data_IF_718516802501
#
_entry.id   IF_718516802501
#
_cell.length_a   1.000
_cell.length_b   1.000
_cell.length_c   1.000
_cell.angle_alpha   90.00
_cell.angle_beta   90.00
_cell.angle_gamma   90.00
#
_symmetry.space_group_name_H-M   'P 1'
#
loop_
_entity.id
_entity.type
_entity.pdbx_description
1 polymer ?
#
# COMPACT_ATOMS: atom_id res chain seq x y z
N UNK A 1 36.46 41.23 -12.64
CA UNK A 1 35.19 40.93 -12.51
C UNK A 1 34.58 39.62 -13.45
N UNK A 2 35.25 39.30 -14.52
CA UNK A 2 34.37 37.58 -14.75
C UNK A 2 35.09 36.67 -13.95
N UNK A 3 36.40 36.68 -13.36
CA UNK A 3 36.24 35.60 -12.45
C UNK A 3 35.28 35.23 -11.32
N UNK A 4 35.43 36.95 -10.79
CA UNK A 4 34.47 36.30 -9.66
C UNK A 4 33.09 36.29 -9.94
N UNK A 5 32.62 36.54 -10.84
CA UNK A 5 31.08 36.33 -11.62
C UNK A 5 31.17 34.95 -11.86
N UNK A 6 32.10 33.83 -12.08
CA UNK A 6 32.01 32.62 -12.15
C UNK A 6 32.40 31.91 -10.72
N UNK A 7 33.10 32.29 -9.62
CA UNK A 7 33.46 31.70 -8.57
C UNK A 7 31.89 31.62 -7.99
N UNK A 8 30.97 33.08 -7.85
CA UNK A 8 29.59 32.75 -7.43
C UNK A 8 28.79 32.29 -7.91
N UNK A 9 28.74 32.39 -9.66
CA UNK A 9 27.90 31.01 -9.91
C UNK A 9 28.28 30.13 -9.83
N UNK A 10 29.29 28.92 -9.23
CA UNK A 10 29.71 27.86 -8.97
C UNK A 10 29.01 27.62 -7.63
N UNK A 11 29.14 28.51 -6.58
CA UNK A 11 28.59 28.79 -5.38
C UNK A 11 26.99 29.02 -5.29
N UNK A 12 26.37 29.17 -5.75
CA UNK A 12 24.83 29.12 -6.52
C UNK A 12 24.65 27.61 -7.01
N UNK A 13 25.81 26.99 -7.69
CA UNK A 13 24.77 25.64 -8.17
C UNK A 13 25.34 24.41 -7.10
N UNK A 14 26.62 24.41 -6.30
CA UNK A 14 26.19 23.60 -4.86
C UNK A 14 25.08 23.50 -4.17
N UNK A 15 23.94 24.30 -3.90
CA UNK A 15 23.01 23.24 -2.68
C UNK A 15 22.33 22.76 -3.66
N UNK A 16 22.60 22.66 -5.36
CA UNK A 16 21.61 22.00 -6.28
C UNK A 16 22.02 20.88 -6.08
N UNK A 17 23.11 20.05 -5.76
CA UNK A 17 23.40 18.85 -5.80
C UNK A 17 23.37 18.49 -4.16
N UNK A 18 22.97 19.36 -3.30
CA UNK A 18 22.54 18.30 -1.95
C UNK A 18 21.40 17.70 -1.82
N UNK A 19 19.87 17.91 -3.07
CA UNK A 19 18.75 17.57 -2.87
C UNK A 19 18.32 15.76 -3.46
N UNK A 20 19.25 15.54 -3.99
CA UNK A 20 19.71 14.43 -4.52
C UNK A 20 19.98 13.30 -4.20
N UNK A 21 19.64 13.00 -2.62
CA UNK A 21 20.67 11.83 -1.59
C UNK A 21 19.15 11.46 -1.31
N UNK A 22 18.86 9.99 -2.00
CA UNK A 22 18.82 9.11 -1.54
C UNK A 22 19.09 8.22 -0.63
N UNK A 23 17.57 7.75 0.09
CA UNK A 23 18.10 6.85 1.37
C UNK A 23 17.88 5.39 0.94
N UNK A 24 18.11 4.24 1.74
CA UNK A 24 18.05 3.14 2.01
C UNK A 24 17.75 2.22 3.05
N UNK A 25 16.33 1.46 2.96
CA UNK A 25 16.47 0.77 3.67
C UNK A 25 16.42 -0.59 3.43
N UNK A 26 17.08 -1.42 4.73
CA UNK A 26 18.04 -3.21 4.27
C UNK A 26 16.38 -3.43 5.62
N UNK A 27 16.94 -4.84 5.48
CA UNK A 27 16.44 -5.59 6.49
C UNK A 27 15.91 -7.24 6.39
N UNK A 28 15.78 -7.92 7.48
CA UNK A 28 15.34 -9.15 7.44
C UNK A 28 13.84 -9.08 7.75
N UNK A 29 13.12 -9.99 7.13
CA UNK A 29 11.47 -10.71 7.35
C UNK A 29 11.60 -11.52 7.90
N UNK A 30 10.99 -12.02 9.59
CA UNK A 30 10.90 -13.36 9.60
C UNK A 30 9.42 -13.73 10.39
N UNK A 31 9.09 -14.94 10.71
CA UNK A 31 7.89 -15.53 11.11
C UNK A 31 7.85 -14.91 12.80
N UNK A 32 7.01 -15.00 13.27
CA UNK A 32 7.05 -14.65 14.43
C UNK A 32 7.33 -15.13 15.51
N UNK A 33 6.34 -16.16 15.05
CA UNK A 33 6.23 -17.52 16.20
C UNK A 33 7.72 -18.65 16.20
N UNK A 34 7.92 -18.97 14.80
CA UNK A 34 9.06 -20.12 14.36
C UNK A 34 10.48 -19.06 14.27
N UNK A 35 10.41 -18.22 14.08
CA UNK A 35 11.32 -17.09 14.06
C UNK A 35 12.51 -17.66 12.53
N UNK A 36 11.25 -18.66 11.56
CA UNK A 36 12.05 -18.96 10.04
C UNK A 36 12.14 -17.03 9.21
N UNK A 37 12.81 -17.48 8.65
CA UNK A 37 13.00 -16.24 6.96
C UNK A 37 11.86 -16.47 6.04
N UNK A 38 10.66 -15.21 6.11
CA UNK A 38 9.96 -15.62 5.05
C UNK A 38 10.32 -14.94 3.57
N UNK A 39 10.55 -15.59 3.12
CA UNK A 39 11.31 -15.47 1.64
C UNK A 39 9.94 -14.79 0.52
N UNK A 40 10.27 -14.03 -0.49
CA UNK A 40 9.53 -13.44 -1.04
C UNK A 40 8.12 -12.34 -0.62
N UNK A 41 8.57 -11.91 0.94
CA UNK A 41 7.76 -11.17 1.24
C UNK A 41 7.81 -9.77 0.82
N UNK A 42 6.44 -9.23 0.03
CA UNK A 42 6.36 -7.74 0.16
C UNK A 42 6.62 -6.55 0.88
N UNK A 43 7.77 -5.81 0.79
CA UNK A 43 8.17 -4.39 1.39
C UNK A 43 7.98 -3.18 0.07
N UNK A 44 7.41 -2.42 1.00
CA UNK A 44 7.00 -1.16 -0.13
C UNK A 44 6.94 -0.35 0.66
N UNK A 45 6.78 1.12 0.14
CA UNK A 45 6.38 2.32 0.81
C UNK A 45 5.20 2.80 0.48
N UNK A 46 4.51 2.89 1.72
CA UNK A 46 3.15 3.14 1.71
C UNK A 46 2.25 4.25 0.83
N UNK A 47 1.52 3.91 -0.48
CA UNK A 47 1.17 4.94 -0.96
C UNK A 47 1.79 5.20 -2.46
N UNK A 48 3.21 4.61 -2.65
CA UNK A 48 3.98 4.46 -3.83
C UNK A 48 4.15 3.59 -4.71
N UNK A 49 4.74 3.42 -5.85
CA UNK A 49 5.24 2.45 -6.30
C UNK A 49 6.34 1.55 -6.08
N UNK A 50 7.02 2.21 -5.11
CA UNK A 50 8.56 1.66 -4.61
C UNK A 50 8.17 0.41 -3.56
N UNK A 51 8.65 -0.47 -4.46
CA UNK A 51 8.59 -1.72 -3.66
C UNK A 51 9.86 -2.70 -3.72
N UNK A 52 9.92 -3.72 -2.80
CA UNK A 52 10.50 -5.04 -3.37
C UNK A 52 10.43 -5.80 -2.25
N UNK A 53 10.89 -7.27 -2.78
CA UNK A 53 10.51 -8.44 -2.42
C UNK A 53 11.92 -9.08 -0.79
N UNK A 54 11.65 -9.66 0.07
CA UNK A 54 12.89 -10.78 0.54
C UNK A 54 13.48 -11.79 -0.57
N UNK A 55 14.37 -12.06 -0.20
CA UNK A 55 15.18 -12.63 -0.97
C UNK A 55 15.50 -14.17 -0.11
N UNK A 56 15.73 -15.46 -0.19
CA UNK A 56 15.28 -16.91 0.32
C UNK A 56 16.06 -16.88 1.91
N UNK A 57 16.72 -15.88 2.39
CA UNK A 57 16.75 -15.91 3.96
C UNK A 57 16.09 -14.83 4.52
N UNK A 58 14.92 -14.11 3.40
CA UNK A 58 14.41 -13.26 3.98
C UNK A 58 14.79 -11.62 4.31
N UNK A 59 16.42 -11.46 3.60
CA UNK A 59 16.76 -10.26 3.97
C UNK A 59 15.77 -9.27 2.51
N UNK A 60 16.15 -8.15 2.95
CA UNK A 60 15.61 -7.30 1.88
C UNK A 60 16.26 -5.91 1.14
N UNK A 61 16.44 -5.06 0.82
CA UNK A 61 16.60 -3.68 0.21
C UNK A 61 16.20 -3.10 -0.51
N UNK A 62 15.59 -1.97 0.06
CA UNK A 62 14.39 -0.99 -0.95
C UNK A 62 15.48 0.48 -0.75
N UNK A 63 15.74 0.51 -1.82
CA UNK A 63 16.84 2.15 -2.26
C UNK A 63 16.07 3.14 -2.90
N UNK A 64 16.24 4.57 -3.00
CA UNK A 64 16.24 5.21 -3.87
C UNK A 64 14.87 5.88 -3.10
N UNK A 65 14.27 5.65 -1.69
CA UNK A 65 13.64 6.72 -0.77
C UNK A 65 14.46 8.00 -0.72
N UNK A 66 12.99 8.98 -0.59
CA UNK A 66 12.74 10.28 -0.20
C UNK A 66 13.24 10.58 1.03
N UNK A 67 14.10 11.10 1.76
CA UNK A 67 14.18 11.48 3.04
C UNK A 67 13.60 12.44 3.95
N UNK A 68 13.23 11.39 5.22
CA UNK A 68 12.25 12.14 5.86
C UNK A 68 11.45 11.37 6.42
N UNK A 69 10.31 11.26 6.78
CA UNK A 69 9.41 10.48 7.50
C UNK A 69 8.41 9.82 6.35
N UNK A 70 8.68 8.32 6.53
CA UNK A 70 7.98 7.07 5.48
C UNK A 70 7.52 6.00 6.57
N UNK A 71 6.56 5.25 5.32
CA UNK A 71 5.80 4.19 6.17
C UNK A 71 5.86 3.22 5.01
N UNK A 72 6.73 2.39 5.89
CA UNK A 72 7.08 0.67 5.15
C UNK A 72 6.14 0.24 5.60
N UNK A 73 5.47 -0.80 4.51
CA UNK A 73 4.72 -1.63 4.33
C UNK A 73 5.41 -2.69 4.09
N UNK A 74 4.79 -3.84 4.67
CA UNK A 74 5.28 -5.58 4.73
C UNK A 74 3.83 -6.51 4.59
N UNK A 75 3.46 -7.37 3.45
CA UNK A 75 2.51 -8.27 3.03
C UNK A 75 3.08 -9.07 2.87
N UNK A 76 2.57 -10.07 2.98
CA UNK A 76 2.93 -11.57 3.00
C UNK A 76 1.45 -12.27 2.85
N UNK A 77 1.15 -13.33 2.21
CA UNK A 77 0.12 -14.49 2.45
C UNK A 77 -0.05 -15.40 3.31
N UNK A 78 -1.31 -15.22 3.87
CA UNK A 78 -1.22 -16.09 5.50
C UNK A 78 -0.56 -14.98 6.80
N UNK A 79 0.08 -14.11 6.05
CA UNK A 79 0.24 -12.87 7.65
C UNK A 79 -0.31 -11.49 8.00
N UNK A 80 -0.53 -11.38 9.12
CA UNK A 80 -1.02 -9.69 9.36
C UNK A 80 -0.57 -9.00 8.67
N UNK A 81 -0.74 -7.76 7.57
CA UNK A 81 0.08 -6.53 7.09
C UNK A 81 0.11 -5.87 7.87
N UNK A 82 1.51 -5.91 8.01
CA UNK A 82 2.49 -4.78 8.54
C UNK A 82 3.02 -3.43 8.14
N UNK A 83 2.84 -1.92 9.21
CA UNK A 83 3.55 -1.05 8.55
C UNK A 83 4.18 -0.60 9.99
N UNK A 84 5.74 -0.01 9.18
CA UNK A 84 6.32 0.94 9.80
C UNK A 84 6.45 2.51 9.61
N UNK A 85 6.32 3.18 11.06
CA UNK A 85 6.72 4.59 10.34
C UNK A 85 8.30 4.23 10.69
N UNK A 86 9.02 5.32 10.19
CA UNK A 86 10.45 5.98 10.16
C UNK A 86 10.68 6.97 10.00
N UNK A 87 11.85 7.44 9.92
CA UNK A 87 12.19 8.37 9.71
C UNK A 87 13.99 8.61 8.84
N UNK A 88 14.20 8.70 7.72
CA UNK A 88 14.94 8.96 6.64
C UNK A 88 16.23 9.99 7.08
N UNK A 89 17.48 10.00 6.80
CA UNK A 89 18.03 10.55 6.61
C UNK A 89 19.23 10.67 5.68
N UNK A 90 18.92 12.26 4.52
CA UNK A 90 19.63 12.08 3.25
C UNK A 90 21.00 11.35 3.03
N UNK A 91 20.82 10.46 1.94
CA UNK A 91 22.16 9.46 1.85
C UNK A 91 22.13 8.79 2.79
N UNK A 92 21.56 8.21 4.09
CA UNK A 92 21.19 7.16 4.96
C UNK A 92 20.73 5.83 4.84
N UNK A 93 21.45 4.98 5.23
CA UNK A 93 20.65 3.64 5.30
C UNK A 93 20.09 3.26 6.83
N UNK A 94 18.98 2.51 6.63
CA UNK A 94 18.48 2.27 7.92
C UNK A 94 18.35 1.12 8.02
N UNK A 95 18.67 -0.14 8.91
CA UNK A 95 18.18 -1.28 8.93
C UNK A 95 17.27 -1.95 9.78
N UNK A 96 16.32 -1.80 9.12
CA UNK A 96 15.24 -2.60 9.66
C UNK A 96 14.16 -4.01 9.69
N UNK A 97 14.43 -4.43 10.82
CA UNK A 97 14.12 -6.02 11.02
C UNK A 97 12.80 -6.33 11.43
N UNK A 98 11.75 -7.02 10.89
CA UNK A 98 10.92 -7.28 11.14
C UNK A 98 10.22 -8.52 11.62
N UNK A 99 9.19 -9.09 12.52
CA UNK A 99 8.36 -10.21 12.97
C UNK A 99 7.10 -10.23 12.36
N UNK A 100 6.44 -10.99 11.72
CA UNK A 100 5.09 -10.66 11.09
C UNK A 100 4.86 -11.82 11.80
N UNK A 101 3.24 -11.66 12.24
CA UNK A 101 2.52 -12.61 13.07
C UNK A 101 1.40 -13.49 11.69
N UNK A 102 1.30 -14.71 11.72
CA UNK A 102 0.63 -15.66 10.99
C UNK A 102 -0.92 -15.49 11.43
N UNK A 103 -1.66 -15.20 10.42
CA UNK A 103 -2.96 -15.32 10.56
C UNK A 103 -3.62 -16.38 11.11
N UNK A 104 -3.98 -16.60 12.27
CA UNK A 104 -4.59 -17.98 13.09
C UNK A 104 -5.47 -17.84 12.11
N UNK A 105 -5.93 -18.63 11.17
CA UNK A 105 -6.95 -18.96 10.35
C UNK A 105 -7.55 -20.38 11.44
N UNK A 106 -8.48 -19.74 12.65
CA UNK A 106 -9.29 -20.63 12.86
C UNK A 106 -9.71 -21.20 11.67
N UNK A 107 -9.88 -22.48 11.51
CA UNK A 107 -10.64 -23.18 10.53
C UNK A 107 -12.45 -23.54 11.36
N UNK A 108 -12.54 -22.45 11.86
CA UNK A 108 -13.70 -22.11 11.48
C UNK A 108 -14.68 -22.66 10.14
N UNK A 109 -15.01 -24.33 9.83
CA UNK A 109 -15.60 -24.37 8.61
C UNK A 109 -16.15 -23.09 7.66
N UNK A 110 -14.83 -22.83 6.63
CA UNK A 110 -15.67 -22.05 5.52
C UNK A 110 -17.18 -22.51 5.34
N UNK A 111 -18.06 -22.26 5.69
CA UNK A 111 -19.23 -21.69 5.21
C UNK A 111 -18.96 -21.03 3.93
N UNK A 112 -18.78 -21.92 2.78
CA UNK A 112 -18.46 -21.13 1.70
C UNK A 112 -19.82 -20.45 1.58
N UNK A 113 -19.60 -18.67 1.71
CA UNK A 113 -20.87 -17.92 1.86
C UNK A 113 -21.51 -18.45 0.73
N UNK A 114 -22.48 -19.74 -0.31
CA UNK A 114 -22.71 -19.83 -1.46
C UNK A 114 -23.43 -19.38 -1.64
N UNK A 115 -24.37 -17.92 -0.88
CA UNK A 115 -24.99 -17.20 -1.47
C UNK A 115 -24.71 -15.73 -0.42
N UNK A 116 -23.67 -15.12 -1.16
CA UNK A 116 -23.51 -13.76 -0.37
C UNK A 116 -24.84 -12.90 -0.80
N UNK A 117 -25.64 -12.70 0.69
CA UNK A 117 -27.58 -12.71 0.24
C UNK A 117 -27.50 -11.17 -0.39
N UNK A 118 -28.69 -10.62 -0.62
CA UNK A 118 -29.08 -9.25 -1.55
C UNK A 118 -28.61 -8.13 0.04
N UNK A 119 -28.14 -8.17 0.91
CA UNK A 119 -27.55 -7.44 1.67
C UNK A 119 -26.22 -6.87 1.70
N UNK A 120 -25.49 -8.15 1.15
CA UNK A 120 -24.33 -8.02 0.90
C UNK A 120 -23.68 -7.60 -0.22
N UNK A 121 -24.81 -7.66 -1.53
CA UNK A 121 -24.53 -6.53 -2.38
C UNK A 121 -25.09 -5.32 -2.38
N UNK A 122 -25.98 -5.31 -1.22
CA UNK A 122 -25.88 -3.60 -1.31
C UNK A 122 -25.01 -2.86 -0.23
N UNK A 123 -24.72 -3.64 0.34
CA UNK A 123 -23.20 -3.19 1.13
C UNK A 123 -22.40 -2.96 0.78
N UNK A 124 -21.68 -3.97 -0.46
CA UNK A 124 -20.91 -3.38 -1.52
C UNK A 124 -21.37 -2.46 -2.42
N UNK A 125 -21.86 -2.23 -2.81
CA UNK A 125 -22.26 -1.05 -3.35
C UNK A 125 -21.97 0.06 -2.87
N UNK A 126 -22.52 0.59 -1.40
CA UNK A 126 -21.99 1.59 -0.58
C UNK A 126 -21.52 1.33 -0.46
N UNK A 127 -20.14 0.91 -0.36
CA UNK A 127 -18.96 0.34 0.42
C UNK A 127 -17.62 1.37 -1.25
N UNK A 128 -18.77 0.56 -1.98
CA UNK A 128 -17.52 1.06 -3.46
C UNK A 128 -18.08 2.60 -3.41
N UNK A 129 -18.99 3.01 -3.26
CA UNK A 129 -19.37 4.40 -3.57
C UNK A 129 -18.27 5.34 -2.49
N UNK A 130 -18.67 4.97 -1.42
CA UNK A 130 -18.12 5.76 -0.46
C UNK A 130 -16.34 5.40 -0.36
N UNK A 131 -15.79 4.67 -0.83
CA UNK A 131 -14.36 3.78 -0.63
C UNK A 131 -13.58 4.64 -2.41
N UNK A 132 -14.24 4.28 -3.31
CA UNK A 132 -13.96 4.64 -4.72
C UNK A 132 -14.36 5.74 -5.04
N UNK A 133 -15.53 6.56 -4.71
CA UNK A 133 -16.22 7.37 -5.20
C UNK A 133 -17.14 7.21 -6.36
N UNK A 134 -17.53 8.15 -7.12
CA UNK A 134 -18.72 8.19 -8.06
C UNK A 134 -17.90 9.25 -9.11
N UNK A 135 -17.18 9.52 -9.41
CA UNK A 135 -16.90 10.38 -10.61
C UNK A 135 -16.24 9.49 -11.44
N UNK A 136 -15.63 10.33 -12.58
CA UNK A 136 -15.15 9.60 -14.12
C UNK A 136 -14.13 8.63 -13.74
N UNK A 137 -13.52 9.26 -12.54
CA UNK A 137 -12.02 7.91 -12.21
C UNK A 137 -12.53 6.56 -11.45
N UNK A 138 -13.89 6.89 -10.90
CA UNK A 138 -14.25 5.86 -9.84
C UNK A 138 -14.82 5.04 -11.16
N UNK A 139 -15.80 5.64 -12.27
CA UNK A 139 -16.12 4.57 -12.87
C UNK A 139 -15.50 3.67 -13.86
N UNK A 140 -13.94 4.31 -14.17
CA UNK A 140 -13.08 3.07 -14.54
C UNK A 140 -12.41 2.22 -13.48
N UNK A 141 -12.69 2.10 -12.23
CA UNK A 141 -11.97 1.61 -11.16
C UNK A 141 -13.04 0.46 -10.92
N UNK A 142 -12.01 -0.76 -10.59
CA UNK A 142 -12.95 -2.25 -10.55
C UNK A 142 -11.89 -2.73 -9.25
N UNK A 143 -12.57 -3.24 -8.34
CA UNK A 143 -12.28 -4.11 -7.71
C UNK A 143 -12.49 -5.26 -7.79
N UNK A 144 -11.01 -6.05 -8.27
CA UNK A 144 -11.30 -7.79 -8.93
C UNK A 144 -11.35 -8.54 -7.97
N UNK A 145 -11.30 -8.65 -6.69
CA UNK A 145 -11.58 -9.57 -5.67
C UNK A 145 -12.81 -9.39 -4.64
N UNK A 146 -13.97 -8.83 -4.82
CA UNK A 146 -14.76 -7.58 -3.99
C UNK A 146 -15.04 -9.33 -2.93
N UNK A 147 -14.98 -10.36 -3.06
CA UNK A 147 -15.69 -11.58 -2.49
C UNK A 147 -14.54 -11.07 -0.76
N UNK A 148 -13.31 -10.88 -0.58
CA UNK A 148 -12.78 -10.61 0.34
C UNK A 148 -12.87 -9.55 1.08
N UNK A 149 -13.92 -8.75 1.07
CA UNK A 149 -14.70 -7.88 2.07
C UNK A 149 -16.19 -8.56 2.54
N UNK A 150 -15.74 -7.98 3.94
CA UNK A 150 -16.59 -8.48 5.46
C UNK A 150 -17.00 -7.09 5.68
N UNK A 151 -18.39 -6.89 5.56
CA UNK A 151 -19.50 -6.11 6.50
C UNK A 151 -19.95 -6.43 7.99
N UNK A 152 -19.21 -6.22 9.23
CA UNK A 152 -19.63 -6.55 10.20
C UNK A 152 -20.90 -5.89 10.70
N UNK A 153 -21.75 -6.31 11.51
CA UNK A 153 -22.72 -5.44 12.32
C UNK A 153 -22.01 -4.12 13.24
N UNK A 154 -22.57 -2.97 13.01
CA UNK A 154 -21.84 -2.31 13.88
C UNK A 154 -23.06 -1.61 15.16
N UNK A 155 -22.07 -2.10 16.79
CA UNK A 155 -22.95 -1.91 17.86
C UNK A 155 -23.15 -0.24 17.63
N UNK A 156 -22.78 0.64 16.76
CA UNK A 156 -22.87 2.06 16.93
C UNK A 156 -24.30 2.37 15.39
N UNK A 157 -25.13 2.84 16.10
CA UNK A 157 -26.40 2.89 15.19
C UNK A 157 -25.99 4.33 14.04
N UNK A 158 -26.52 3.49 12.54
CA UNK A 158 -26.29 4.37 11.29
C UNK A 158 -24.96 4.44 10.70
N UNK A 159 -23.86 3.78 11.51
CA UNK A 159 -22.53 3.46 11.27
C UNK A 159 -22.61 1.69 10.26
N UNK A 160 -22.02 2.27 8.99
CA UNK A 160 -21.57 1.15 8.13
C UNK A 160 -19.54 0.58 8.03
N UNK A 161 -19.29 -0.22 8.64
CA UNK A 161 -17.88 -1.23 8.75
C UNK A 161 -17.65 -1.99 7.07
N UNK A 162 -16.77 -1.61 7.36
CA UNK A 162 -15.87 -2.96 6.03
C UNK A 162 -14.51 -3.06 6.72
N UNK A 163 -14.07 -4.51 6.27
CA UNK A 163 -12.44 -5.23 6.48
C UNK A 163 -12.78 -6.03 5.51
N UNK A 164 -10.93 -6.28 5.54
CA UNK A 164 -10.71 -7.65 4.26
C UNK A 164 -9.60 -8.30 5.34
N UNK A 165 -9.23 -9.39 5.36
CA UNK A 165 -8.67 -10.81 5.76
C UNK A 165 -7.53 -10.61 4.37
N UNK A 166 -7.98 -10.27 3.67
CA UNK A 166 -6.73 -10.07 2.38
C UNK A 166 -6.57 -9.49 1.50
N UNK A 167 -5.63 -9.27 1.04
CA UNK A 167 -5.52 -7.32 0.32
C UNK A 167 -6.67 -7.31 -0.80
N UNK A 168 -7.52 -6.46 -1.00
CA UNK A 168 -8.12 -5.63 -2.08
C UNK A 168 -7.03 -5.58 -3.56
N UNK A 169 -7.26 -6.23 -4.31
CA UNK A 169 -7.02 -5.76 -5.75
C UNK A 169 -8.08 -4.91 -6.43
N UNK A 170 -7.33 -3.65 -6.98
CA UNK A 170 -8.33 -2.70 -7.28
C UNK A 170 -7.20 -2.49 -8.72
N UNK A 171 -7.72 -2.21 -9.64
CA UNK A 171 -7.81 -1.72 -11.17
C UNK A 171 -8.42 -0.37 -11.49
N UNK A 172 -7.25 0.75 -11.50
CA UNK A 172 -7.63 1.76 -12.10
C UNK A 172 -7.53 2.36 -13.41
N UNK A 173 -8.01 1.78 -14.46
CA UNK A 173 -7.85 2.21 -15.71
C UNK A 173 -7.83 3.80 -16.23
N UNK A 174 -8.29 5.01 -15.39
CA UNK A 174 -7.96 6.37 -15.36
C UNK A 174 -6.86 6.62 -15.43
N UNK A 175 -6.17 5.94 -14.19
CA UNK A 175 -4.99 6.34 -13.50
C UNK A 175 -3.97 5.41 -13.84
N UNK A 176 -4.11 4.55 -14.73
CA UNK A 176 -2.59 3.71 -14.98
C UNK A 176 -2.19 2.63 -14.30
N UNK A 177 -2.95 2.51 -12.94
CA UNK A 177 -2.30 1.75 -12.01
C UNK A 177 -3.09 0.08 -11.49
N UNK A 178 -2.93 -0.63 -11.13
CA UNK A 178 -3.17 -2.12 -10.22
C UNK A 178 -2.58 -1.47 -9.10
N UNK A 179 -4.00 -1.15 -7.64
CA UNK A 179 -3.63 -1.16 -6.59
C UNK A 179 -3.84 -2.52 -5.82
N UNK A 180 -2.78 -2.76 -4.68
CA UNK A 180 -2.83 -4.08 -3.55
C UNK A 180 -3.28 -2.99 -2.23
N UNK A 181 -4.49 -3.17 -1.94
CA UNK A 181 -4.31 -2.22 -0.69
C UNK A 181 -4.76 -3.37 0.86
N UNK A 182 -4.01 -3.61 1.94
CA UNK A 182 -4.48 -4.14 2.64
C UNK A 182 -5.22 -3.29 3.56
N UNK A 183 -7.03 -3.47 3.42
CA UNK A 183 -8.00 -3.01 4.40
C UNK A 183 -8.20 -3.34 6.18
N UNK A 184 -7.56 -2.79 6.49
CA UNK A 184 -7.74 -3.26 8.33
C UNK A 184 -8.90 -2.70 8.82
N UNK A 185 -9.94 -1.79 7.91
CA UNK A 185 -10.28 -1.03 8.87
C UNK A 185 -11.02 0.19 7.86
N UNK A 186 -12.14 -0.34 7.96
CA UNK A 186 -13.22 1.27 7.00
C UNK A 186 -14.29 1.24 7.94
N UNK A 187 -14.63 2.67 8.04
CA UNK A 187 -15.62 3.03 9.31
C UNK A 187 -16.09 4.22 8.42
N UNK A 188 -17.55 4.10 7.94
CA UNK A 188 -18.65 5.20 7.90
C UNK A 188 -19.43 5.40 8.99
N UNK A 189 -19.10 6.65 9.89
CA UNK A 189 -20.37 6.96 10.84
C UNK A 189 -20.57 8.15 10.93
N UNK A 190 -22.11 8.31 11.43
CA UNK A 190 -22.57 9.92 11.68
C UNK A 190 -20.86 10.99 12.16
N UNK A 191 -20.31 11.11 12.88
CA UNK A 191 -19.15 11.63 13.70
C UNK A 191 -18.04 11.74 13.00
N UNK A 192 -17.98 10.48 11.83
CA UNK A 192 -16.34 9.69 12.25
C UNK A 192 -16.33 9.05 10.48
N UNK A 193 -15.02 9.35 9.29
CA UNK A 193 -14.82 8.74 8.59
C UNK A 193 -13.85 8.10 8.61
N UNK A 194 -13.53 7.19 8.27
CA UNK A 194 -11.95 6.70 8.49
C UNK A 194 -11.50 5.25 7.96
N UNK A 195 -10.37 5.61 7.05
CA UNK A 195 -9.55 4.67 6.11
C UNK A 195 -8.91 4.12 7.08
N UNK A 196 -8.31 2.81 7.39
CA UNK A 196 -7.10 2.10 8.16
C UNK A 196 -6.58 0.99 6.82
N UNK A 197 -5.27 1.47 6.35
CA UNK A 197 -5.36 0.19 5.55
C UNK A 197 -3.37 0.79 5.16
N UNK A 198 -3.13 -0.13 3.96
CA UNK A 198 -1.74 0.23 3.62
C UNK A 198 -1.96 -0.33 2.04
N UNK A 199 -1.68 1.11 1.21
CA UNK A 199 -1.40 0.62 -0.37
C UNK A 199 -0.07 0.22 -0.80
N UNK A 200 -0.03 -0.20 -1.72
CA UNK A 200 0.86 -0.73 -2.67
C UNK A 200 0.40 -0.62 -4.19
N UNK A 201 0.96 0.43 -5.07
CA UNK A 201 0.48 1.08 -6.74
C UNK A 201 1.73 0.18 -7.33
N UNK A 202 1.16 -0.05 -8.35
CA UNK A 202 1.68 -1.17 -9.31
C UNK A 202 1.85 0.04 -11.13
N UNK A 203 2.21 0.25 -11.44
CA UNK A 203 2.13 0.87 -12.90
C UNK A 203 1.40 -0.54 -14.41
N UNK A 204 0.04 -0.19 -14.66
CA UNK A 204 -0.44 -0.94 -15.65
C UNK A 204 0.57 -0.83 -16.81
N UNK A 205 0.85 -1.80 -17.61
CA UNK A 205 1.07 -1.64 -19.13
C UNK A 205 -0.31 -1.59 -19.89
N UNK A 206 0.37 -0.27 -20.82
CA UNK A 206 -0.82 -0.20 -21.75
C UNK A 206 -1.73 -0.72 -22.91
N UNK A 207 -2.57 -1.01 -22.89
CA UNK A 207 -3.25 -2.38 -23.89
C UNK A 207 -3.16 -1.18 -25.44
N UNK A 208 -3.27 0.06 -25.02
CA UNK A 208 -3.50 0.73 -26.69
C UNK A 208 -2.31 1.98 -26.63
N UNK A 209 -1.90 2.56 -28.04
CA UNK A 209 -1.68 3.70 -27.70
C UNK A 209 -2.22 4.88 -27.39
N UNK A 210 -3.54 4.62 -27.96
CA UNK A 210 -4.98 6.07 -27.06
C UNK A 210 -4.59 5.63 -25.59
N UNK A 211 -4.11 4.61 -24.99
CA UNK A 211 -4.51 4.11 -23.36
C UNK A 211 -3.02 5.04 -22.50
N UNK A 212 -1.84 4.52 -23.48
CA UNK A 212 -0.69 5.51 -23.16
C UNK A 212 -0.69 6.89 -23.14
N UNK A 213 -1.35 7.22 -24.28
CA UNK A 213 -1.50 8.80 -24.32
C UNK A 213 -2.10 9.32 -23.12
N UNK A 214 -3.50 8.87 -22.53
CA UNK A 214 -4.10 9.34 -21.23
C UNK A 214 -3.28 9.52 -20.02
N UNK A 215 -2.13 8.91 -20.13
CA UNK A 215 -1.66 8.11 -18.53
C UNK A 215 -0.41 9.29 -18.50
N UNK A 216 -0.05 9.67 -19.72
CA UNK A 216 1.31 10.53 -20.04
C UNK A 216 0.63 11.66 -19.79
#
# INVERSE_FOLDING_TARGET
MKKHLATLLLLLLLPLLAWAQTATVTGQVKDAETGEALPFCSVFVNNTTLSTVTDLQGNFTLAGLEPGPQEIGFSFLGYSAELRKITLKPGGTLTLSLSMTPLVQELSEQEIKSSRDKDWERDLRKFQNLFIGTDEAAAQTRILNPWVIDFPESSEKGSFLASAEQPLEIENLYLGYKITFNLKEFVDAPTSYRIVGAARFELLTPSSEAQQALWE
#
